data_IF_719944497379
#
_entry.id   IF_719944497379
#
_cell.length_a   1.000
_cell.length_b   1.000
_cell.length_c   1.000
_cell.angle_alpha   90.00
_cell.angle_beta   90.00
_cell.angle_gamma   90.00
#
_symmetry.space_group_name_H-M   'P 1'
#
loop_
_entity.id
_entity.type
_entity.pdbx_description
1 polymer ?
#
# COMPACT_ATOMS: atom_id res chain seq x y z
N UNK A 1 -21.46 29.48 3.50
CA UNK A 1 -19.86 29.28 3.95
C UNK A 1 -19.54 27.98 3.19
N UNK A 2 -18.15 27.93 2.48
CA UNK A 2 -17.52 26.96 1.78
C UNK A 2 -16.92 25.75 2.50
N UNK A 3 -16.93 25.03 2.21
CA UNK A 3 -16.66 23.44 2.27
C UNK A 3 -15.30 23.71 1.67
N UNK A 4 -14.06 23.78 2.28
CA UNK A 4 -13.01 24.17 1.76
C UNK A 4 -12.31 22.60 1.92
N UNK A 5 -11.97 21.54 1.49
CA UNK A 5 -10.92 21.15 1.41
C UNK A 5 -10.40 20.35 2.88
N UNK A 6 -10.76 18.94 2.26
CA UNK A 6 -10.14 17.64 2.62
C UNK A 6 -9.03 17.12 1.63
N UNK A 7 -7.81 17.72 1.53
CA UNK A 7 -6.68 17.11 1.66
C UNK A 7 -6.73 15.72 2.36
N UNK A 8 -7.35 15.06 1.82
CA UNK A 8 -6.80 13.48 2.06
C UNK A 8 -5.61 12.35 1.79
N UNK A 9 -4.52 13.19 2.02
CA UNK A 9 -3.36 12.51 2.00
C UNK A 9 -3.08 11.64 3.27
N UNK A 10 -4.09 10.62 2.89
CA UNK A 10 -3.73 9.16 3.83
C UNK A 10 -2.25 8.60 4.19
N UNK A 11 -1.29 9.27 4.21
CA UNK A 11 -0.15 8.45 4.98
C UNK A 11 -0.56 7.69 5.84
N UNK A 12 -0.75 6.60 5.23
CA UNK A 12 -0.51 5.22 6.51
C UNK A 12 0.62 4.54 6.89
N UNK A 13 0.97 4.94 8.27
CA UNK A 13 2.32 4.76 8.87
C UNK A 13 2.53 4.02 9.24
N UNK A 14 3.13 2.62 8.15
CA UNK A 14 3.39 0.95 8.68
C UNK A 14 4.76 1.40 9.87
N UNK A 15 4.22 0.92 11.19
CA UNK A 15 5.03 0.15 12.37
C UNK A 15 5.86 -0.95 11.82
N UNK A 16 7.01 -0.62 10.57
CA UNK A 16 8.08 -1.27 10.17
C UNK A 16 9.49 -1.30 10.39
N UNK A 17 10.30 -0.90 10.77
CA UNK A 17 11.46 -0.31 10.65
C UNK A 17 12.41 -0.66 9.38
N UNK A 18 11.76 -0.21 8.43
CA UNK A 18 12.65 -0.24 7.25
C UNK A 18 12.46 1.60 6.41
N UNK A 19 13.74 2.34 6.00
CA UNK A 19 13.45 3.82 5.76
C UNK A 19 12.91 3.42 4.23
N UNK A 20 11.43 2.85 4.15
CA UNK A 20 11.37 3.05 2.86
C UNK A 20 10.74 4.38 2.31
N UNK A 21 12.00 5.13 1.89
CA UNK A 21 12.26 6.19 0.97
C UNK A 21 11.23 6.01 -0.39
N UNK A 22 10.24 6.98 -0.44
CA UNK A 22 8.89 7.23 -1.34
C UNK A 22 9.77 6.99 -2.82
N UNK A 23 9.68 5.92 -3.94
CA UNK A 23 10.29 6.55 -4.62
C UNK A 23 10.25 8.09 -5.29
N UNK A 24 10.86 8.28 -5.80
CA UNK A 24 10.62 9.75 -6.63
C UNK A 24 11.27 9.53 -7.72
N UNK A 25 10.90 10.41 -8.61
CA UNK A 25 11.05 10.91 -10.30
C UNK A 25 11.71 12.17 -10.16
N UNK A 26 12.46 12.12 -10.85
CA UNK A 26 13.26 13.65 -10.97
C UNK A 26 12.61 13.91 -12.49
N UNK A 27 12.18 15.23 -12.79
CA UNK A 27 11.66 16.27 -13.76
C UNK A 27 12.60 16.10 -14.53
N UNK A 28 12.80 16.11 -15.62
CA UNK A 28 13.36 16.52 -17.01
C UNK A 28 13.80 18.08 -17.02
N UNK A 29 14.76 18.14 -17.44
CA UNK A 29 15.06 19.74 -16.97
C UNK A 29 14.74 20.89 -18.47
N UNK A 30 14.23 21.80 -18.21
CA UNK A 30 13.95 22.75 -19.09
C UNK A 30 15.35 23.07 -20.12
N UNK A 31 14.96 22.93 -21.33
CA UNK A 31 16.13 23.59 -22.46
C UNK A 31 16.71 24.91 -22.17
N UNK A 32 17.95 25.17 -22.38
CA UNK A 32 18.15 26.62 -22.14
C UNK A 32 19.13 26.97 -23.94
N UNK A 33 19.30 28.14 -24.21
CA UNK A 33 19.92 28.51 -25.18
C UNK A 33 21.67 28.31 -25.12
N UNK A 34 21.39 28.91 -23.98
CA UNK A 34 23.18 28.63 -23.20
C UNK A 34 23.79 27.52 -23.47
N UNK A 35 22.62 26.16 -23.48
CA UNK A 35 23.34 24.51 -23.86
C UNK A 35 23.67 24.37 -24.90
N UNK A 36 23.44 25.37 -26.08
CA UNK A 36 24.07 25.58 -27.32
C UNK A 36 24.80 26.34 -27.79
N UNK A 37 25.00 27.69 -27.54
CA UNK A 37 25.69 28.46 -27.57
C UNK A 37 25.86 29.42 -26.04
N UNK A 38 27.07 29.48 -25.82
CA UNK A 38 27.16 29.81 -24.16
C UNK A 38 27.15 31.61 -23.72
N UNK A 39 26.92 32.12 -25.05
CA UNK A 39 26.23 33.66 -24.60
C UNK A 39 25.03 33.89 -25.22
N UNK A 40 24.04 33.12 -25.29
CA UNK A 40 23.23 33.11 -25.59
C UNK A 40 21.91 32.43 -24.53
N UNK A 41 21.47 34.06 -24.49
CA UNK A 41 20.16 33.95 -23.11
C UNK A 41 19.26 33.87 -23.64
N UNK A 42 18.90 33.91 -24.81
CA UNK A 42 17.11 33.93 -25.42
C UNK A 42 17.51 33.41 -26.58
N UNK A 43 16.56 32.81 -27.39
CA UNK A 43 16.37 31.94 -28.65
C UNK A 43 16.73 32.64 -29.74
N UNK A 44 16.57 33.86 -29.68
CA UNK A 44 17.16 35.39 -30.65
C UNK A 44 18.53 35.64 -30.59
N UNK A 45 19.11 34.92 -30.02
CA UNK A 45 20.77 35.31 -29.73
C UNK A 45 21.54 34.21 -30.45
N UNK A 46 20.96 33.28 -30.68
CA UNK A 46 20.85 31.59 -31.56
C UNK A 46 21.58 32.21 -32.75
N UNK A 47 22.69 31.77 -33.54
CA UNK A 47 22.87 31.84 -34.99
C UNK A 47 23.29 30.93 -35.50
N UNK A 48 23.58 30.77 -36.59
CA UNK A 48 23.52 29.78 -37.74
C UNK A 48 22.98 28.60 -37.22
N UNK A 49 23.58 27.24 -37.06
CA UNK A 49 23.14 25.96 -36.77
C UNK A 49 22.83 25.72 -35.50
N UNK A 50 23.06 26.87 -34.10
CA UNK A 50 22.94 26.29 -33.12
C UNK A 50 21.12 27.08 -32.80
N UNK A 51 20.28 27.07 -33.39
CA UNK A 51 19.13 27.05 -33.76
C UNK A 51 18.30 25.50 -33.97
N UNK A 52 18.91 24.94 -34.79
CA UNK A 52 18.73 23.54 -35.12
C UNK A 52 19.00 22.40 -33.98
N UNK A 53 20.12 22.67 -33.22
CA UNK A 53 20.65 22.19 -32.27
C UNK A 53 20.01 22.41 -31.04
N UNK A 54 19.20 23.66 -30.99
CA UNK A 54 18.05 24.01 -30.20
C UNK A 54 17.09 23.77 -29.99
N UNK A 55 16.20 23.04 -31.16
CA UNK A 55 14.95 23.35 -31.89
C UNK A 55 14.90 21.27 -31.79
N UNK A 56 16.58 20.58 -31.66
CA UNK A 56 16.23 19.29 -31.33
C UNK A 56 16.39 18.74 -30.22
N UNK A 57 17.09 19.84 -29.11
CA UNK A 57 17.10 20.06 -27.58
C UNK A 57 15.47 19.83 -26.84
N UNK A 58 15.19 21.03 -27.51
CA UNK A 58 13.42 20.92 -27.32
C UNK A 58 12.88 20.05 -27.89
N UNK A 59 12.81 18.90 -28.55
CA UNK A 59 12.34 17.81 -28.79
C UNK A 59 13.15 16.70 -28.44
N UNK A 60 13.72 16.52 -28.00
CA UNK A 60 14.33 15.98 -27.10
C UNK A 60 14.05 15.91 -25.73
N UNK A 61 13.72 17.27 -25.25
CA UNK A 61 12.86 17.50 -24.22
C UNK A 61 11.53 16.70 -24.08
N UNK A 62 10.78 17.35 -24.85
CA UNK A 62 9.36 16.66 -25.14
C UNK A 62 9.37 15.53 -24.78
N UNK A 63 10.05 14.50 -25.81
CA UNK A 63 9.97 13.22 -25.73
C UNK A 63 10.65 12.54 -24.24
N UNK A 64 11.87 13.38 -23.54
CA UNK A 64 12.02 13.06 -21.93
C UNK A 64 10.25 13.21 -20.83
N UNK A 65 9.91 13.83 -21.38
CA UNK A 65 8.67 14.99 -20.54
C UNK A 65 7.58 14.08 -20.96
N UNK A 66 7.32 13.48 -21.67
CA UNK A 66 6.78 12.29 -21.77
C UNK A 66 6.48 11.02 -21.45
N UNK A 67 7.81 10.82 -21.38
CA UNK A 67 8.54 9.57 -20.73
C UNK A 67 8.77 9.15 -19.31
N UNK A 68 8.27 10.72 -18.53
CA UNK A 68 8.76 11.19 -17.10
C UNK A 68 6.91 10.95 -16.57
N UNK A 69 6.45 11.36 -17.45
CA UNK A 69 4.90 11.53 -17.12
C UNK A 69 4.29 10.31 -17.08
N UNK A 70 4.74 9.29 -18.19
CA UNK A 70 4.20 8.27 -18.17
C UNK A 70 4.59 6.87 -17.15
N UNK A 71 5.91 7.14 -16.79
CA UNK A 71 6.35 6.87 -15.08
C UNK A 71 6.19 7.29 -14.35
N UNK A 72 5.73 8.43 -14.03
CA UNK A 72 5.18 9.08 -12.97
C UNK A 72 3.36 8.36 -12.76
N UNK A 73 2.74 8.16 -14.09
CA UNK A 73 1.78 7.45 -13.71
C UNK A 73 1.84 5.33 -13.64
N UNK A 74 2.73 5.12 -14.05
CA UNK A 74 2.65 3.99 -13.54
C UNK A 74 3.39 4.09 -11.96
N UNK A 75 4.42 4.37 -11.97
CA UNK A 75 4.52 4.82 -9.94
C UNK A 75 3.56 5.05 -9.11
N UNK A 76 2.23 5.86 -9.73
CA UNK A 76 1.40 5.79 -8.67
C UNK A 76 -0.05 5.07 -8.70
N UNK A 77 0.18 4.03 -10.00
CA UNK A 77 -0.66 2.95 -9.58
C UNK A 77 0.09 2.10 -8.77
N UNK A 78 1.17 1.67 -8.99
CA UNK A 78 2.04 0.58 -8.13
C UNK A 78 1.60 1.05 -6.88
N UNK A 79 1.69 2.23 -6.60
CA UNK A 79 1.47 3.08 -4.83
C UNK A 79 0.29 2.37 -5.01
N UNK A 80 -0.69 2.79 -5.72
CA UNK A 80 -2.06 2.88 -5.26
C UNK A 80 -2.44 1.13 -4.97
N UNK A 81 -1.93 0.25 -5.77
CA UNK A 81 -2.15 -1.08 -5.86
C UNK A 81 -1.27 -2.19 -4.48
N UNK A 82 -0.10 -0.97 -4.12
CA UNK A 82 0.58 -1.24 -2.56
C UNK A 82 -0.56 -0.93 -1.59
N UNK A 83 -0.64 -0.46 -1.39
CA UNK A 83 -1.98 0.41 -0.49
C UNK A 83 -3.26 -0.43 -0.15
N UNK A 84 -3.77 -0.44 -1.31
CA UNK A 84 -4.99 -1.63 -1.62
C UNK A 84 -4.52 -2.62 -1.07
N UNK A 85 -3.78 -3.97 -1.42
CA UNK A 85 -3.41 -4.97 -1.09
C UNK A 85 -2.93 -5.01 0.15
N UNK A 86 -1.63 -4.31 1.14
CA UNK A 86 -2.41 -4.24 2.40
C UNK A 86 -2.79 -4.02 3.05
N UNK A 87 -4.45 -2.94 2.81
CA UNK A 87 -5.10 -2.81 3.08
C UNK A 87 -5.94 -4.27 3.60
N UNK A 88 -6.02 -4.80 2.35
CA UNK A 88 -6.97 -6.26 2.49
C UNK A 88 -5.99 -7.07 3.22
N UNK A 89 -4.65 -7.23 3.28
CA UNK A 89 -4.07 -7.95 4.21
C UNK A 89 -4.48 -7.85 5.95
N UNK A 90 -4.52 -6.56 5.93
CA UNK A 90 -4.86 -6.34 7.68
C UNK A 90 -6.55 -6.36 7.90
N UNK A 91 -7.04 -6.29 6.70
CA UNK A 91 -8.81 -6.77 6.77
C UNK A 91 -8.80 -8.27 7.34
N UNK A 92 -8.11 -9.22 6.39
CA UNK A 92 -7.78 -10.40 6.31
C UNK A 92 -7.46 -10.98 8.23
N UNK A 93 -6.39 -10.47 8.14
CA UNK A 93 -5.78 -10.71 9.28
C UNK A 93 -6.76 -10.26 10.39
N UNK A 94 -7.56 -9.04 10.98
CA UNK A 94 -8.16 -8.51 11.66
C UNK A 94 -9.31 -9.43 11.84
N UNK A 95 -10.15 -10.02 10.99
CA UNK A 95 -11.20 -10.80 10.68
C UNK A 95 -10.20 -12.43 11.51
N UNK A 96 -9.60 -12.81 11.16
CA UNK A 96 -8.74 -13.88 11.75
C UNK A 96 -8.31 -13.48 13.80
N UNK A 97 -8.16 -12.69 13.50
CA UNK A 97 -8.49 -12.51 15.23
C UNK A 97 -9.39 -12.92 15.67
N UNK A 98 -10.47 -11.79 15.26
CA UNK A 98 -12.32 -11.98 15.56
C UNK A 98 -12.68 -13.85 16.16
N UNK A 99 -12.15 -13.80 14.81
CA UNK A 99 -12.33 -16.13 14.99
C UNK A 99 -11.82 -16.34 15.99
N UNK A 100 -10.60 -16.50 15.81
CA UNK A 100 -9.90 -16.99 17.24
C UNK A 100 -10.47 -16.43 18.38
N UNK A 101 -10.47 -15.38 18.98
CA UNK A 101 -11.27 -15.05 19.91
C UNK A 101 -12.40 -15.39 20.20
N UNK A 102 -13.48 -15.86 19.29
CA UNK A 102 -14.84 -16.65 18.83
C UNK A 102 -14.47 -18.15 19.30
N UNK A 103 -13.56 -18.77 18.88
CA UNK A 103 -13.51 -20.35 19.41
C UNK A 103 -12.85 -19.95 20.49
N UNK A 104 -12.00 -19.05 21.03
CA UNK A 104 -11.56 -19.23 22.79
C UNK A 104 -13.18 -18.74 23.18
N UNK A 105 -13.88 -18.25 23.20
CA UNK A 105 -15.04 -18.17 23.92
C UNK A 105 -15.68 -19.43 24.24
N UNK A 106 -16.14 -20.08 22.61
CA UNK A 106 -16.79 -21.61 22.13
C UNK A 106 -15.79 -22.72 23.35
N UNK A 107 -15.13 -22.79 23.09
CA UNK A 107 -13.91 -23.83 24.17
C UNK A 107 -14.13 -23.27 25.81
N UNK A 108 -13.71 -21.94 25.56
CA UNK A 108 -14.40 -21.79 27.64
C UNK A 108 -16.12 -22.01 27.62
N UNK A 109 -16.91 -22.22 27.09
CA UNK A 109 -18.25 -22.21 26.76
C UNK A 109 -18.36 -23.99 27.04
N UNK A 110 -17.71 -24.66 26.02
CA UNK A 110 -17.91 -26.26 25.90
C UNK A 110 -16.62 -27.01 26.94
N UNK A 111 -15.97 -26.13 28.13
CA UNK A 111 -15.41 -26.58 29.10
C UNK A 111 -16.53 -27.74 29.68
N UNK A 112 -16.15 -28.94 30.24
CA UNK A 112 -16.47 -30.17 30.33
C UNK A 112 -17.69 -30.42 30.55
N UNK A 113 -18.62 -29.84 30.44
CA UNK A 113 -19.97 -30.03 31.33
C UNK A 113 -20.65 -30.85 31.14
N UNK A 114 -21.31 -31.67 29.96
CA UNK A 114 -21.44 -32.02 29.05
C UNK A 114 -21.09 -33.60 29.34
N UNK A 115 -19.62 -33.69 28.76
CA UNK A 115 -19.21 -35.11 28.69
C UNK A 115 -18.86 -35.35 30.77
N UNK A 116 -18.47 -34.54 30.56
CA UNK A 116 -17.58 -34.73 32.68
C UNK A 116 -18.91 -35.17 33.07
N UNK A 117 -20.21 -34.55 32.90
CA UNK A 117 -21.57 -34.89 33.71
C UNK A 117 -21.81 -36.20 32.76
N UNK A 118 -22.04 -36.51 31.79
CA UNK A 118 -22.00 -37.77 31.39
C UNK A 118 -21.56 -39.05 31.72
N UNK A 119 -20.03 -38.74 31.43
CA UNK A 119 -18.97 -39.44 32.27
C UNK A 119 -20.02 -40.15 33.49
N UNK A 120 -19.78 -39.25 34.61
CA UNK A 120 -20.71 -38.98 36.24
C UNK A 120 -21.70 -40.20 35.84
N UNK A 121 -22.92 -39.85 35.18
CA UNK A 121 -24.04 -39.80 35.19
C UNK A 121 -24.07 -41.34 34.89
N UNK A 122 -23.03 -41.60 33.80
CA UNK A 122 -23.11 -43.57 32.96
C UNK A 122 -22.60 -43.98 34.19
N UNK A 123 -21.11 -43.62 35.03
CA UNK A 123 -20.70 -44.43 36.75
C UNK A 123 -21.82 -44.55 37.34
N UNK A 124 -22.53 -43.35 37.72
CA UNK A 124 -23.45 -43.81 39.07
C UNK A 124 -23.99 -44.30 38.57
N UNK A 125 -25.03 -44.93 37.62
CA UNK A 125 -25.63 -46.00 37.29
C UNK A 125 -25.19 -46.87 37.30
N UNK A 126 -24.16 -47.41 36.25
CA UNK A 126 -23.35 -48.90 36.51
C UNK A 126 -22.90 -49.40 37.78
N UNK A 127 -22.52 -48.20 38.72
CA UNK A 127 -22.48 -48.41 40.36
C UNK A 127 -23.65 -48.73 41.17
N UNK A 128 -24.84 -48.53 40.74
CA UNK A 128 -25.79 -48.45 41.30
C UNK A 128 -26.63 -50.72 40.87
N UNK A 129 -26.23 -50.31 39.50
CA UNK A 129 -26.31 -51.72 39.02
C UNK A 129 -25.43 -52.82 39.50
N UNK A 130 -24.32 -52.43 39.65
CA UNK A 130 -23.75 -53.76 39.78
C UNK A 130 -23.74 -54.17 41.56
N UNK A 131 -24.17 -52.97 42.26
CA UNK A 131 -24.58 -53.30 43.52
C UNK A 131 -25.96 -54.09 43.98
N UNK A 132 -26.80 -54.26 43.12
CA UNK A 132 -27.99 -54.66 42.96
C UNK A 132 -27.95 -56.02 42.02
N UNK A 133 -26.77 -56.44 41.49
CA UNK A 133 -27.07 -57.30 41.02
C UNK A 133 -26.29 -58.26 41.75
#
# INVERSE_FOLDING_TARGET
>A
MAADGLDASSSVTLKGSGNWNKPSLAPPVDPAPGQVQENAAEIQQLQGDSLGKFQILEARHRSQLQTYKDKAKALATLQEYIVKTIGRYYDIIAKEDNTAKELTILKNRVKPTDWARESEVTDRYYATVKILA
#
